data_IF_856580947115
#
_entry.id   IF_856580947115
#
_cell.length_a   1.000
_cell.length_b   1.000
_cell.length_c   1.000
_cell.angle_alpha   90.00
_cell.angle_beta   90.00
_cell.angle_gamma   90.00
#
_symmetry.space_group_name_H-M   'P 1'
#
loop_
_entity.id
_entity.type
_entity.pdbx_description
1 polymer ?
#
# COMPACT_ATOMS: atom_id res chain seq x y z
N UNK A 1 0.83 -21.77 -30.70
CA UNK A 1 0.42 -20.38 -31.44
C UNK A 1 0.36 -19.02 -30.48
N UNK A 2 0.87 -19.53 -28.86
CA UNK A 2 0.74 -17.93 -28.09
C UNK A 2 1.80 -17.14 -27.88
N UNK A 3 3.11 -18.42 -28.24
CA UNK A 3 4.70 -16.76 -28.38
C UNK A 3 4.96 -15.87 -29.21
N UNK A 4 3.91 -15.86 -29.79
CA UNK A 4 4.19 -14.54 -31.16
C UNK A 4 3.69 -13.54 -30.72
N UNK A 5 2.84 -13.23 -30.14
CA UNK A 5 1.84 -11.96 -30.06
C UNK A 5 2.47 -10.89 -28.49
N UNK A 6 3.48 -11.60 -27.96
CA UNK A 6 3.65 -10.82 -26.39
C UNK A 6 4.98 -9.97 -26.69
N UNK A 7 5.64 -9.89 -27.94
CA UNK A 7 6.85 -9.35 -28.43
C UNK A 7 6.56 -8.20 -29.21
N UNK A 8 5.12 -8.04 -29.66
CA UNK A 8 4.73 -6.84 -30.25
C UNK A 8 4.22 -5.43 -29.59
N UNK A 9 3.57 -6.27 -27.95
CA UNK A 9 3.28 -5.13 -27.10
C UNK A 9 4.59 -4.47 -26.85
N UNK A 10 5.38 -4.33 -26.80
CA UNK A 10 6.69 -3.96 -26.14
C UNK A 10 7.63 -2.62 -26.96
N UNK A 11 6.85 -2.53 -27.99
CA UNK A 11 7.47 -1.67 -29.24
C UNK A 11 6.99 -0.85 -29.39
N UNK A 12 5.88 0.28 -28.73
CA UNK A 12 5.02 1.00 -28.75
C UNK A 12 5.53 2.26 -27.83
N UNK A 13 6.35 2.27 -27.16
CA UNK A 13 7.10 3.17 -26.42
C UNK A 13 8.19 4.06 -26.77
N UNK A 14 7.69 4.70 -27.62
CA UNK A 14 8.35 6.07 -28.50
C UNK A 14 8.47 7.10 -27.45
N UNK A 15 9.90 7.48 -27.47
CA UNK A 15 10.12 8.76 -26.32
C UNK A 15 9.29 9.75 -27.08
N UNK A 16 8.83 10.90 -26.63
CA UNK A 16 8.32 12.27 -26.95
C UNK A 16 9.56 13.01 -26.39
N UNK A 17 9.93 13.44 -27.38
CA UNK A 17 11.08 14.60 -27.74
C UNK A 17 10.69 15.49 -26.33
N UNK A 18 11.30 15.83 -24.98
CA UNK A 18 11.06 17.25 -24.13
C UNK A 18 11.20 18.27 -24.80
N UNK A 19 9.95 18.61 -24.36
CA UNK A 19 10.03 20.42 -25.03
C UNK A 19 11.06 20.64 -23.90
N UNK A 20 11.80 21.64 -23.31
CA UNK A 20 12.07 22.16 -22.31
C UNK A 20 11.73 23.38 -21.50
N UNK A 21 10.59 22.24 -20.63
CA UNK A 21 9.58 23.62 -19.83
C UNK A 21 10.88 24.55 -19.14
N UNK A 22 10.14 26.16 -19.98
CA UNK A 22 10.35 27.30 -18.98
C UNK A 22 10.22 26.66 -17.36
N UNK A 23 11.41 26.49 -16.35
CA UNK A 23 11.45 26.63 -14.89
C UNK A 23 9.96 27.76 -14.75
N UNK A 24 9.01 27.41 -14.14
CA UNK A 24 7.76 27.55 -14.09
C UNK A 24 8.07 28.22 -12.30
N UNK A 25 8.00 29.80 -12.18
CA UNK A 25 8.18 30.26 -11.13
C UNK A 25 7.20 29.88 -9.80
N UNK A 26 6.08 28.92 -10.30
CA UNK A 26 5.05 28.43 -9.61
C UNK A 26 5.28 27.40 -8.31
N UNK A 27 5.68 27.05 -7.43
CA UNK A 27 6.10 26.48 -6.46
C UNK A 27 5.47 25.17 -6.81
N UNK A 28 3.99 25.00 -6.89
CA UNK A 28 3.23 24.21 -6.76
C UNK A 28 3.42 23.43 -8.49
N UNK A 29 3.61 23.83 -9.57
CA UNK A 29 4.59 23.64 -10.69
C UNK A 29 6.19 22.84 -10.35
N UNK A 30 6.78 23.60 -9.94
CA UNK A 30 7.83 22.65 -9.34
C UNK A 30 7.78 21.51 -8.72
N UNK A 31 6.90 21.73 -7.74
CA UNK A 31 6.78 19.84 -6.98
C UNK A 31 5.97 18.71 -7.94
N UNK A 32 4.90 19.57 -8.75
CA UNK A 32 4.37 18.48 -9.90
C UNK A 32 4.90 17.96 -11.38
N UNK A 33 6.77 18.96 -11.49
CA UNK A 33 7.58 18.73 -12.23
C UNK A 33 8.68 17.27 -11.51
N UNK A 34 8.70 17.35 -10.42
CA UNK A 34 9.29 16.20 -9.64
C UNK A 34 8.65 15.20 -9.46
N UNK A 35 7.09 15.13 -10.07
CA UNK A 35 6.31 13.94 -9.75
C UNK A 35 5.46 14.00 -8.79
N UNK A 36 4.92 15.06 -8.30
CA UNK A 36 4.34 14.91 -7.24
C UNK A 36 2.88 15.20 -7.86
N UNK A 37 1.65 14.72 -6.95
CA UNK A 37 -0.02 14.81 -7.68
C UNK A 37 -0.53 15.26 -6.42
N UNK A 38 -1.55 16.02 -6.89
CA UNK A 38 -2.55 16.67 -6.31
C UNK A 38 -1.84 17.77 -5.39
N UNK A 39 -0.83 18.62 -5.59
CA UNK A 39 -0.42 19.69 -5.12
C UNK A 39 -1.18 20.98 -5.29
N UNK A 40 -0.64 21.36 -3.89
CA UNK A 40 -1.49 22.85 -3.34
C UNK A 40 -0.37 23.44 -2.46
N UNK A 41 0.34 24.27 -2.19
CA UNK A 41 1.32 25.38 -1.68
C UNK A 41 0.54 26.43 -1.25
N UNK A 42 0.45 26.90 0.33
CA UNK A 42 0.01 28.25 0.52
C UNK A 42 0.89 28.45 1.39
N UNK A 43 1.43 30.16 1.24
CA UNK A 43 2.54 30.93 2.45
C UNK A 43 1.76 31.74 3.57
N UNK A 44 2.26 31.67 4.47
CA UNK A 44 1.82 32.28 5.58
C UNK A 44 2.58 32.98 6.30
N UNK A 45 2.70 34.03 5.95
CA UNK A 45 4.12 35.16 6.23
C UNK A 45 5.61 34.51 6.02
N UNK A 46 6.29 35.00 6.77
CA UNK A 46 7.50 34.49 6.62
C UNK A 46 8.36 33.24 7.01
N UNK A 47 6.88 32.86 7.94
CA UNK A 47 7.84 31.52 9.09
C UNK A 47 6.95 30.13 8.62
N UNK A 48 5.82 29.94 7.89
CA UNK A 48 5.18 28.72 7.73
C UNK A 48 4.74 28.67 6.20
N UNK A 49 5.17 27.34 5.78
CA UNK A 49 4.71 27.09 3.73
C UNK A 49 3.74 25.64 4.60
N UNK A 50 2.54 25.87 4.39
CA UNK A 50 1.54 24.49 4.12
C UNK A 50 1.55 24.33 2.80
N UNK A 51 1.87 22.44 2.89
CA UNK A 51 1.41 22.03 1.22
C UNK A 51 0.80 20.92 1.90
N UNK A 52 0.29 20.55 0.69
CA UNK A 52 -0.72 19.19 0.66
C UNK A 52 0.41 18.40 -0.91
N UNK A 53 0.41 17.01 -0.92
CA UNK A 53 1.02 16.55 -2.09
C UNK A 53 0.59 14.78 -2.04
N UNK A 54 0.67 14.79 -3.34
CA UNK A 54 0.54 13.19 -3.08
C UNK A 54 1.60 12.36 -3.82
N UNK A 55 2.28 11.44 -3.34
CA UNK A 55 3.17 10.94 -3.65
C UNK A 55 3.68 9.65 -4.72
N UNK A 56 2.87 9.88 -5.61
CA UNK A 56 2.99 8.44 -6.61
C UNK A 56 4.31 8.05 -7.28
N UNK A 57 5.31 9.03 -7.23
CA UNK A 57 6.34 8.73 -8.53
C UNK A 57 7.85 7.96 -7.44
N UNK A 58 7.46 7.88 -6.12
CA UNK A 58 8.43 7.57 -5.47
C UNK A 58 8.51 6.08 -4.19
N UNK A 59 9.33 5.02 -4.66
CA UNK A 59 8.86 4.04 -3.83
C UNK A 59 9.16 4.50 -2.06
N UNK A 60 8.47 4.34 -1.29
CA UNK A 60 8.06 4.24 0.35
C UNK A 60 7.82 5.63 0.27
N UNK A 61 6.97 6.11 1.58
CA UNK A 61 5.99 7.32 1.66
C UNK A 61 7.51 8.24 2.05
N UNK A 62 8.38 7.62 3.15
CA UNK A 62 9.11 8.59 3.69
C UNK A 62 10.48 9.22 2.61
N UNK A 63 10.23 8.49 1.02
CA UNK A 63 11.14 9.38 0.15
C UNK A 63 10.74 10.07 -0.59
N UNK A 64 9.30 10.17 -0.98
CA UNK A 64 8.41 11.08 -1.35
C UNK A 64 8.68 12.05 -0.49
N UNK A 65 8.22 12.16 0.71
CA UNK A 65 7.97 13.06 1.64
C UNK A 65 9.84 13.90 1.54
N UNK A 66 10.72 13.31 2.00
CA UNK A 66 12.27 13.59 1.66
C UNK A 66 12.54 14.79 1.08
N UNK A 67 11.90 14.27 -0.52
CA UNK A 67 11.96 15.14 -1.91
C UNK A 67 11.25 16.07 -1.54
N UNK A 68 10.45 16.05 -1.10
CA UNK A 68 9.16 17.48 -1.53
C UNK A 68 9.97 18.77 -0.51
N UNK A 69 10.27 18.05 0.72
CA UNK A 69 10.77 18.89 2.22
C UNK A 69 12.11 19.28 1.55
N UNK A 70 12.58 18.37 0.51
CA UNK A 70 14.11 19.32 0.23
C UNK A 70 13.51 20.26 -0.80
N UNK A 71 13.40 19.87 -1.75
CA UNK A 71 12.68 21.14 -2.84
C UNK A 71 11.80 22.56 -2.42
N UNK A 72 11.00 22.14 -1.13
CA UNK A 72 10.76 23.47 -0.88
C UNK A 72 11.80 24.22 0.34
N UNK A 73 12.55 23.55 1.05
CA UNK A 73 13.52 24.18 1.46
C UNK A 73 14.66 24.80 0.29
N UNK A 74 14.53 24.48 -1.16
CA UNK A 74 15.11 24.92 -2.30
C UNK A 74 14.34 26.39 -2.62
N UNK A 75 13.51 26.03 -2.57
CA UNK A 75 12.58 26.81 -2.83
C UNK A 75 12.16 28.54 -1.91
N UNK A 76 12.07 27.89 -1.00
CA UNK A 76 11.70 28.83 0.46
C UNK A 76 12.85 29.13 1.35
N UNK A 77 13.63 29.68 0.95
CA UNK A 77 15.21 29.33 1.96
C UNK A 77 15.26 29.82 3.41
N UNK A 78 14.45 31.18 3.28
CA UNK A 78 14.53 31.84 4.74
C UNK A 78 13.00 31.10 6.11
N UNK A 79 12.08 30.42 4.87
CA UNK A 79 10.85 29.75 5.97
C UNK A 79 11.83 28.85 6.81
N UNK A 80 11.07 29.05 8.25
CA UNK A 80 11.35 28.34 9.52
C UNK A 80 10.85 26.67 9.43
N UNK A 81 9.80 26.94 8.82
CA UNK A 81 8.86 25.49 9.41
C UNK A 81 8.33 24.95 7.80
N UNK A 82 8.30 23.79 7.91
CA UNK A 82 7.31 23.57 6.43
C UNK A 82 5.93 22.32 6.99
N UNK A 83 4.95 22.52 6.86
CA UNK A 83 3.95 22.05 6.89
C UNK A 83 3.39 20.92 6.27
N UNK A 84 3.16 19.69 6.01
CA UNK A 84 3.18 18.91 4.88
C UNK A 84 2.34 17.84 5.14
N UNK A 85 1.33 17.87 4.14
CA UNK A 85 -0.25 16.66 4.25
C UNK A 85 0.42 16.02 3.07
N UNK A 86 0.50 14.54 3.48
CA UNK A 86 0.95 13.81 2.42
C UNK A 86 -0.56 13.33 1.99
N UNK A 87 -1.14 12.34 0.82
CA UNK A 87 -1.86 12.44 0.60
C UNK A 87 -2.17 10.41 -0.30
N UNK A 88 -2.50 9.92 0.36
CA UNK A 88 -3.46 8.56 -0.66
C UNK A 88 -4.56 8.55 -1.23
N UNK A 89 -4.96 8.33 -2.72
CA UNK A 89 -5.87 8.47 -3.51
C UNK A 89 -7.02 9.59 -3.31
N UNK A 90 -6.11 10.78 -2.90
CA UNK A 90 -6.54 12.17 -2.61
C UNK A 90 -7.23 12.03 -1.24
N UNK A 91 -6.64 11.36 -0.30
CA UNK A 91 -7.43 11.19 1.04
C UNK A 91 -6.20 11.66 1.86
N UNK A 92 -6.17 12.19 3.19
CA UNK A 92 -4.82 12.82 4.16
C UNK A 92 -4.38 11.55 4.52
N UNK A 93 -3.27 10.95 4.85
CA UNK A 93 -2.99 10.17 5.43
C UNK A 93 -1.48 10.53 6.69
N UNK A 94 -0.58 11.24 6.36
CA UNK A 94 0.10 12.13 7.10
C UNK A 94 0.41 13.07 7.15
N UNK A 95 0.51 13.55 7.85
CA UNK A 95 1.04 15.28 8.34
C UNK A 95 2.75 15.12 8.74
N UNK A 96 3.53 16.01 8.05
CA UNK A 96 4.54 16.18 8.61
C UNK A 96 4.83 17.68 9.20
N UNK A 97 5.89 18.38 9.88
CA UNK A 97 6.46 19.45 10.36
C UNK A 97 7.76 19.33 9.85
N UNK A 98 8.48 20.25 9.47
CA UNK A 98 9.76 20.39 9.09
C UNK A 98 10.46 21.50 9.36
N UNK A 99 11.72 21.05 10.24
CA UNK A 99 12.22 22.76 10.42
C UNK A 99 13.68 22.24 9.84
N UNK A 100 14.48 23.19 9.96
CA UNK A 100 16.28 23.30 9.33
C UNK A 100 16.57 24.46 10.55
N UNK A 101 17.58 23.49 11.00
CA UNK A 101 19.10 24.41 12.06
C UNK A 101 20.03 24.09 12.16
N UNK A 102 20.74 24.77 11.78
CA UNK A 102 22.35 24.77 11.87
C UNK A 102 22.59 23.93 10.45
N UNK A 103 22.04 23.84 9.73
CA UNK A 103 22.12 23.18 8.09
C UNK A 103 21.36 21.56 8.83
N UNK A 104 20.96 21.41 9.60
CA UNK A 104 20.03 20.08 9.84
C UNK A 104 18.61 19.93 9.77
N UNK A 105 17.92 19.06 9.21
CA UNK A 105 16.49 18.99 8.94
C UNK A 105 16.17 18.27 10.50
N UNK A 106 14.73 18.70 11.16
CA UNK A 106 14.23 17.91 12.10
C UNK A 106 12.93 17.92 11.04
N UNK A 107 12.36 16.89 11.69
CA UNK A 107 10.99 16.23 10.78
C UNK A 107 10.16 15.28 11.88
N UNK A 108 8.79 16.13 12.30
CA UNK A 108 8.01 15.49 13.50
C UNK A 108 6.94 14.86 12.51
N UNK A 109 6.62 13.75 13.03
CA UNK A 109 4.93 12.76 11.79
C UNK A 109 4.02 13.24 12.91
N UNK A 110 3.16 13.39 12.60
CA UNK A 110 1.57 13.30 13.14
C UNK A 110 0.12 12.65 12.40
N UNK A 111 -0.65 12.33 12.76
CA UNK A 111 -1.98 12.72 12.07
C UNK A 111 -3.05 13.32 11.73
N UNK A 112 -2.70 14.95 12.77
CA UNK A 112 -3.26 15.69 13.26
C UNK A 112 -2.87 16.27 11.85
N UNK A 113 -4.08 16.79 10.98
CA UNK A 113 -3.85 18.66 10.19
C UNK A 113 -4.61 19.33 9.57
N UNK A 114 -4.86 19.77 11.05
CA UNK A 114 -6.65 20.76 10.83
C UNK A 114 -5.63 22.25 10.67
N UNK A 115 -4.54 22.38 10.91
CA UNK A 115 -4.26 23.54 10.78
C UNK A 115 -3.69 23.71 9.56
N UNK A 116 -3.23 23.07 8.59
CA UNK A 116 -3.41 22.80 6.99
C UNK A 116 -4.15 22.87 6.38
N UNK A 117 -5.53 21.86 6.95
CA UNK A 117 -6.90 22.49 6.83
C UNK A 117 -7.40 23.46 6.39
N UNK A 118 -7.49 24.37 7.45
CA UNK A 118 -7.63 25.80 7.98
C UNK A 118 -6.62 26.92 6.98
N UNK A 119 -5.46 26.50 6.50
CA UNK A 119 -4.72 27.32 6.27
C UNK A 119 -5.15 27.48 4.66
N UNK A 120 -4.94 28.77 3.71
CA UNK A 120 -5.56 30.02 2.60
C UNK A 120 -5.30 28.71 1.81
N UNK A 121 -5.17 27.42 1.41
CA UNK A 121 -4.74 26.65 0.11
C UNK A 121 -5.68 27.19 -0.92
N UNK A 122 -4.88 26.64 -2.36
CA UNK A 122 -5.50 27.14 -3.35
C UNK A 122 -6.46 25.82 -3.71
N UNK A 123 -7.73 25.90 -3.89
CA UNK A 123 -9.08 25.10 -3.95
C UNK A 123 -8.47 24.49 -5.53
N UNK A 124 -8.43 24.73 -6.35
CA UNK A 124 -7.13 23.59 -7.75
C UNK A 124 -5.92 23.53 -7.37
N UNK A 125 -5.95 21.86 -7.54
CA UNK A 125 -4.88 21.27 -7.72
C UNK A 125 -4.08 21.29 -9.12
N UNK A 126 -2.76 21.58 -8.27
CA UNK A 126 -1.56 21.11 -9.88
C UNK A 126 -1.33 19.37 -10.41
N UNK A 127 -1.29 19.17 -11.22
CA UNK A 127 -1.46 17.55 -11.43
C UNK A 127 -2.15 16.87 -11.06
N UNK A 128 -3.38 16.81 -10.98
CA UNK A 128 -4.68 15.94 -10.28
C UNK A 128 -4.13 14.34 -10.50
N UNK A 129 -4.28 13.94 -9.72
CA UNK A 129 -4.42 12.26 -9.70
C UNK A 129 -5.64 11.23 -9.94
N UNK A 130 -6.58 12.35 -10.85
CA UNK A 130 -7.64 11.42 -11.07
C UNK A 130 -8.12 11.06 -12.06
N UNK A 131 -8.34 10.17 -12.58
CA UNK A 131 -8.21 9.46 -14.02
C UNK A 131 -6.98 9.00 -14.44
N UNK A 132 -5.96 8.95 -13.57
CA UNK A 132 -4.63 8.20 -14.04
C UNK A 132 -4.54 6.89 -13.60
N UNK A 133 -4.13 6.01 -14.21
CA UNK A 133 -4.45 4.99 -14.42
C UNK A 133 -2.30 4.18 -14.08
N UNK A 134 -2.59 2.99 -13.41
CA UNK A 134 -1.50 2.47 -13.22
C UNK A 134 -1.10 0.87 -13.34
N UNK A 135 -0.34 0.62 -14.33
CA UNK A 135 -0.60 -1.02 -14.94
C UNK A 135 0.69 -1.19 -14.21
N UNK A 136 1.03 -2.14 -13.64
CA UNK A 136 1.83 -3.05 -12.63
C UNK A 136 2.02 -4.26 -12.84
N UNK A 137 2.91 -5.19 -12.71
CA UNK A 137 2.59 -6.44 -13.25
C UNK A 137 3.49 -7.55 -11.90
N UNK A 138 2.89 -7.58 -10.89
CA UNK A 138 3.03 -7.89 -9.90
C UNK A 138 3.60 -9.80 -9.93
N UNK A 139 4.95 -9.79 -9.54
CA UNK A 139 5.40 -11.68 -9.48
C UNK A 139 4.41 -12.22 -8.41
N UNK A 140 3.87 -13.47 -8.04
CA UNK A 140 3.40 -14.15 -7.20
C UNK A 140 4.24 -15.80 -6.67
N UNK A 141 4.60 -15.99 -5.77
CA UNK A 141 4.96 -17.27 -5.47
C UNK A 141 4.85 -17.42 -4.17
N UNK A 142 4.05 -18.88 -4.24
CA UNK A 142 3.26 -19.53 -3.08
C UNK A 142 3.82 -20.75 -2.71
N UNK A 143 4.45 -21.07 -1.95
CA UNK A 143 5.20 -22.60 -1.85
C UNK A 143 4.56 -23.28 -0.25
N UNK A 144 4.48 -24.37 -0.27
CA UNK A 144 3.96 -25.38 0.48
C UNK A 144 4.60 -26.39 0.72
N UNK A 145 4.90 -26.28 1.66
CA UNK A 145 5.78 -27.85 2.16
C UNK A 145 5.05 -28.99 3.43
N UNK A 146 4.07 -29.68 3.09
CA UNK A 146 3.44 -30.37 3.83
C UNK A 146 3.46 -31.55 3.54
N UNK A 147 3.59 -32.32 2.66
CA UNK A 147 3.73 -33.75 2.47
C UNK A 147 5.56 -34.57 1.75
N UNK A 148 5.72 -35.51 2.89
CA UNK A 148 6.95 -36.34 2.42
C UNK A 148 6.72 -36.76 1.38
N UNK A 149 5.88 -37.15 0.61
CA UNK A 149 6.50 -38.03 -0.80
C UNK A 149 6.30 -36.55 -2.03
N UNK A 150 5.71 -35.38 -1.50
CA UNK A 150 6.47 -34.31 -2.49
C UNK A 150 6.90 -32.79 -1.38
N UNK A 151 8.12 -33.22 -1.68
CA UNK A 151 9.14 -32.00 -0.48
C UNK A 151 8.46 -31.01 -0.44
N UNK A 152 7.83 -29.74 -1.27
CA UNK A 152 7.50 -28.58 -1.90
C UNK A 152 6.43 -29.13 -2.91
N UNK A 153 5.83 -28.15 -2.78
CA UNK A 153 4.50 -27.54 -3.54
C UNK A 153 4.66 -26.08 -4.23
N UNK A 154 4.23 -25.96 -5.16
CA UNK A 154 4.50 -24.36 -5.64
C UNK A 154 3.71 -23.86 -6.50
N UNK A 155 3.56 -22.65 -6.75
CA UNK A 155 2.51 -21.77 -7.72
C UNK A 155 3.19 -20.65 -8.02
N UNK A 156 3.93 -20.74 -9.26
CA UNK A 156 4.37 -19.31 -9.48
C UNK A 156 3.15 -18.73 -10.75
N UNK A 157 3.09 -17.32 -10.30
CA UNK A 157 1.84 -16.79 -11.23
C UNK A 157 2.65 -15.21 -11.22
N UNK A 158 2.13 -14.51 -12.48
CA UNK A 158 1.97 -13.51 -12.84
C UNK A 158 0.79 -12.15 -12.67
N UNK A 159 0.83 -11.68 -11.74
CA UNK A 159 -0.80 -10.58 -11.64
C UNK A 159 -0.46 -9.27 -12.32
N UNK A 160 -0.94 -9.17 -13.28
CA UNK A 160 -1.08 -8.00 -14.19
C UNK A 160 -2.09 -7.08 -13.60
N UNK A 161 -2.08 -5.84 -12.49
CA UNK A 161 -3.23 -4.99 -12.18
C UNK A 161 -3.06 -3.77 -12.61
N UNK A 162 -4.34 -3.02 -12.88
CA UNK A 162 -4.73 -2.05 -12.94
C UNK A 162 -5.45 -1.30 -11.91
N UNK A 163 -4.49 0.28 -11.53
CA UNK A 163 -5.01 0.74 -10.49
C UNK A 163 -5.22 2.10 -10.98
N UNK A 164 -6.41 2.83 -10.70
CA UNK A 164 -6.94 3.92 -10.72
C UNK A 164 -8.14 4.53 -9.70
N UNK A 165 -8.20 6.00 -9.58
CA UNK A 165 -8.92 6.87 -8.79
C UNK A 165 -9.65 7.96 -9.37
N UNK A 166 -10.74 7.63 -9.08
CA UNK A 166 -11.53 8.57 -10.24
C UNK A 166 -12.01 10.32 -9.54
N UNK A 167 -12.09 9.92 -8.21
CA UNK A 167 -12.22 10.99 -6.96
C UNK A 167 -11.69 10.33 -5.57
N UNK A 168 -12.05 11.24 -5.15
CA UNK A 168 -11.45 11.44 -3.55
C UNK A 168 -11.43 10.56 -2.71
N UNK A 169 -10.38 9.37 -2.06
CA UNK A 169 -10.92 8.07 -1.77
C UNK A 169 -11.39 7.38 -2.30
N UNK A 170 -11.84 7.29 -3.71
CA UNK A 170 -11.77 5.75 -4.59
C UNK A 170 -10.75 5.49 -5.12
N UNK A 171 -11.09 3.98 -5.05
CA UNK A 171 -9.65 3.10 -5.44
C UNK A 171 -10.30 2.03 -6.41
N UNK A 172 -10.33 1.80 -7.32
CA UNK A 172 -10.21 0.66 -8.39
C UNK A 172 -8.93 -0.09 -8.68
N UNK A 173 -9.18 -1.06 -8.26
CA UNK A 173 -7.79 -2.12 -8.71
C UNK A 173 -8.84 -3.46 -9.54
N UNK A 174 -7.99 -4.17 -10.83
CA UNK A 174 -8.29 -5.01 -11.46
C UNK A 174 -6.99 -5.62 -11.64
N UNK A 175 -7.22 -7.22 -10.84
CA UNK A 175 -6.19 -7.68 -11.10
C UNK A 175 -6.27 -9.30 -11.72
N UNK A 176 -6.03 -9.53 -12.25
CA UNK A 176 -5.88 -11.30 -12.85
C UNK A 176 -4.87 -11.83 -12.64
N UNK A 177 -4.68 -13.19 -12.06
CA UNK A 177 -3.69 -14.20 -11.89
C UNK A 177 -3.63 -15.32 -12.42
N UNK A 178 -2.31 -14.81 -13.46
CA UNK A 178 -1.55 -16.14 -14.37
C UNK A 178 -0.97 -16.99 -13.98
N UNK A 179 -1.58 -18.20 -13.73
CA UNK A 179 -0.43 -19.35 -13.76
C UNK A 179 0.34 -19.70 -14.70
N UNK A 180 2.01 -19.28 -14.43
CA UNK A 180 3.21 -19.41 -14.90
C UNK A 180 3.59 -21.03 -15.07
N UNK A 181 3.69 -21.21 -13.52
CA UNK A 181 4.48 -22.67 -13.49
C UNK A 181 3.56 -23.74 -12.41
N UNK A 182 3.46 -24.43 -11.97
CA UNK A 182 3.47 -25.01 -10.94
C UNK A 182 3.06 -26.67 -11.08
N UNK A 183 3.34 -27.11 -9.51
CA UNK A 183 3.13 -28.77 -9.16
C UNK A 183 1.98 -28.91 -8.38
N UNK A 184 1.57 -28.26 -7.68
CA UNK A 184 0.51 -27.88 -6.72
C UNK A 184 -0.62 -29.12 -7.19
N UNK A 185 -1.06 -29.72 -6.24
CA UNK A 185 -2.07 -31.05 -6.52
C UNK A 185 -3.17 -31.02 -5.92
N UNK A 186 -3.46 -29.81 -4.73
CA UNK A 186 -4.28 -30.04 -3.74
C UNK A 186 -5.31 -28.65 -3.80
N UNK A 187 -5.00 -27.67 -4.54
CA UNK A 187 -5.65 -26.26 -4.88
C UNK A 187 -6.07 -25.89 -6.53
N UNK A 188 -7.33 -26.37 -7.00
CA UNK A 188 -7.70 -26.49 -8.57
C UNK A 188 -7.75 -25.36 -8.65
N UNK A 189 -8.16 -24.19 -8.29
CA UNK A 189 -8.03 -23.11 -8.68
C UNK A 189 -7.13 -22.06 -9.29
N UNK A 190 -5.65 -22.70 -8.40
CA UNK A 190 -4.18 -22.30 -8.64
C UNK A 190 -3.57 -22.87 -9.75
N UNK A 191 -3.94 -23.36 -10.65
CA UNK A 191 -4.36 -23.92 -11.88
C UNK A 191 -5.11 -23.10 -13.13
N UNK A 192 -5.83 -22.61 -13.00
CA UNK A 192 -6.45 -21.55 -13.63
C UNK A 192 -6.02 -20.06 -13.90
N UNK A 193 -6.44 -19.48 -15.01
CA UNK A 193 -6.19 -17.99 -14.87
C UNK A 193 -7.53 -17.53 -13.96
N UNK A 194 -7.39 -16.96 -12.96
CA UNK A 194 -8.81 -16.58 -11.97
C UNK A 194 -8.50 -15.33 -11.78
N UNK A 195 -9.43 -14.21 -11.28
CA UNK A 195 -9.37 -12.79 -10.67
C UNK A 195 -9.04 -12.98 -9.41
N UNK A 196 -7.79 -12.41 -9.16
CA UNK A 196 -7.07 -12.49 -7.78
C UNK A 196 -7.32 -11.01 -7.07
N UNK A 197 -8.02 -9.88 -7.47
CA UNK A 197 -9.16 -8.78 -7.08
C UNK A 197 -8.97 -8.22 -8.38
N UNK A 198 -10.77 -7.78 -7.92
CA UNK A 198 -11.25 -6.73 -8.87
C UNK A 198 -12.62 -5.99 -7.79
N UNK A 199 -11.88 -4.92 -7.23
CA UNK A 199 -12.84 -4.28 -6.52
C UNK A 199 -12.92 -2.93 -6.62
N UNK A 200 -14.01 -2.10 -6.01
CA UNK A 200 -13.99 -1.16 -6.05
C UNK A 200 -14.11 -0.57 -4.45
N UNK A 201 -13.21 0.31 -3.55
CA UNK A 201 -13.13 1.05 -2.30
C UNK A 201 -13.32 2.38 -2.22
N UNK A 202 -13.87 2.82 -1.39
CA UNK A 202 -13.85 4.02 -1.16
C UNK A 202 -13.33 4.13 0.42
N UNK A 203 -12.61 5.04 0.94
CA UNK A 203 -11.96 5.73 2.10
C UNK A 203 -12.18 6.33 2.46
N UNK A 204 -12.09 7.20 3.52
CA UNK A 204 -12.64 8.19 3.84
C UNK A 204 -11.91 8.72 5.40
N UNK A 205 -11.54 10.15 5.83
CA UNK A 205 -10.74 10.53 6.76
C UNK A 205 -11.62 11.35 7.66
N UNK A 206 -11.21 11.10 8.83
CA UNK A 206 -11.68 12.33 9.89
C UNK A 206 -11.29 13.91 9.91
N UNK A 207 -12.00 15.00 9.91
CA UNK A 207 -11.55 16.37 10.00
C UNK A 207 -9.92 16.17 10.82
N UNK A 208 -10.31 15.88 12.30
CA UNK A 208 -8.84 16.17 12.83
C UNK A 208 -7.57 14.79 12.55
N UNK A 209 -8.37 13.89 11.21
CA UNK A 209 -7.02 13.16 11.18
C UNK A 209 -7.24 11.60 11.68
N UNK A 210 -7.96 11.51 12.81
CA UNK A 210 -8.15 10.60 14.02
C UNK A 210 -9.14 9.37 13.87
N UNK A 211 -10.18 9.53 12.63
CA UNK A 211 -10.60 8.26 12.01
C UNK A 211 -10.45 7.83 10.81
N UNK A 212 -10.32 6.79 10.29
CA UNK A 212 -10.12 6.37 8.99
C UNK A 212 -11.00 5.37 8.86
N UNK A 213 -11.88 4.98 7.59
CA UNK A 213 -13.00 4.03 7.39
C UNK A 213 -12.77 3.91 5.71
N UNK A 214 -12.86 2.55 5.49
CA UNK A 214 -12.74 2.07 4.29
C UNK A 214 -14.18 1.09 3.95
N UNK A 215 -14.84 1.56 2.43
CA UNK A 215 -15.35 0.30 2.80
C UNK A 215 -15.30 -0.34 0.63
N UNK A 216 -14.95 -1.60 0.71
CA UNK A 216 -14.82 -1.70 -0.62
C UNK A 216 -15.46 -3.47 -0.65
N UNK A 217 -15.71 -3.37 -2.06
CA UNK A 217 -16.66 -4.14 -2.49
C UNK A 217 -16.24 -5.20 -3.80
N UNK A 218 -16.49 -6.05 -4.11
CA UNK A 218 -16.06 -6.35 -5.38
C UNK A 218 -15.12 -8.14 -4.85
N UNK A 219 -14.22 -8.79 -6.06
CA UNK A 219 -13.53 -10.11 -5.59
C UNK A 219 -12.29 -9.53 -4.82
N UNK A 220 -12.01 -10.58 -4.28
CA UNK A 220 -11.08 -10.25 -3.27
C UNK A 220 -9.84 -11.92 -3.05
N UNK A 221 -9.06 -11.51 -2.96
CA UNK A 221 -7.71 -12.99 -2.58
C UNK A 221 -8.76 -13.97 -2.24
N UNK A 222 -7.95 -15.16 -1.87
CA UNK A 222 -8.89 -16.70 -1.19
C UNK A 222 -10.85 -16.83 -1.85
N UNK A 223 -10.15 -16.56 -3.67
CA UNK A 223 -11.72 -17.12 -4.27
C UNK A 223 -12.51 -16.31 -3.40
N UNK A 224 -12.86 -15.16 -3.46
CA UNK A 224 -14.11 -14.61 -2.04
C UNK A 224 -14.64 -13.36 -3.09
N UNK A 225 -15.72 -13.19 -2.78
CA UNK A 225 -16.43 -12.27 -3.90
C UNK A 225 -17.33 -11.26 -2.32
N UNK A 226 -17.36 -10.18 -2.20
CA UNK A 226 -18.72 -9.63 -1.35
C UNK A 226 -18.37 -8.09 -0.77
N UNK A 227 -18.13 -7.65 0.43
CA UNK A 227 -18.16 -6.37 1.05
C UNK A 227 -17.10 -6.62 1.65
N UNK A 228 -16.31 -5.34 2.68
CA UNK A 228 -14.77 -5.57 3.26
C UNK A 228 -15.54 -4.06 3.86
N UNK A 229 -15.07 -3.97 5.19
CA UNK A 229 -16.07 -2.52 5.69
C UNK A 229 -14.58 -2.48 6.67
N UNK A 230 -13.47 -1.59 7.49
CA UNK A 230 -11.98 -1.27 8.07
C UNK A 230 -12.57 0.10 8.36
N UNK A 231 -12.32 -0.01 9.49
CA UNK A 231 -12.34 1.25 10.55
C UNK A 231 -10.86 1.41 11.44
N UNK A 232 -10.70 2.45 11.41
CA UNK A 232 -9.33 2.60 12.48
C UNK A 232 -9.58 4.18 13.03
N UNK A 233 -9.18 4.00 14.55
CA UNK A 233 -8.78 5.24 15.21
C UNK A 233 -7.23 5.36 15.48
N UNK A 234 -6.91 6.55 14.82
CA UNK A 234 -5.75 6.92 15.46
C UNK A 234 -5.31 7.52 16.51
N UNK A 235 -5.06 6.71 17.84
CA UNK A 235 -5.15 7.17 19.14
C UNK A 235 -3.73 8.15 19.58
N UNK A 236 -3.14 7.84 19.44
CA UNK A 236 -1.38 8.32 18.62
C UNK A 236 -0.85 8.24 17.49
N UNK A 237 0.13 9.04 17.73
CA UNK A 237 1.16 8.86 16.31
C UNK A 237 1.70 7.13 16.19
N UNK A 238 1.65 6.77 17.14
CA UNK A 238 2.40 5.80 17.52
C UNK A 238 1.61 4.27 17.66
N UNK A 239 0.26 4.37 17.91
CA UNK A 239 -0.90 3.70 18.49
C UNK A 239 -1.97 3.98 17.65
N UNK A 240 -2.66 2.49 17.03
CA UNK A 240 -3.59 2.87 15.94
C UNK A 240 -4.46 1.47 16.58
N UNK A 241 -5.89 1.70 16.77
CA UNK A 241 -6.76 0.73 17.11
C UNK A 241 -7.79 0.68 15.76
N UNK A 242 -8.31 -0.77 15.46
CA UNK A 242 -8.78 -0.67 14.20
C UNK A 242 -9.77 -1.52 14.62
N UNK A 243 -10.59 -1.90 13.24
CA UNK A 243 -11.54 -3.36 13.38
C UNK A 243 -12.03 -3.30 11.78
N UNK A 244 -12.11 -4.91 11.68
CA UNK A 244 -12.30 -4.97 9.70
C UNK A 244 -13.65 -5.93 10.39
N UNK A 245 -14.96 -5.56 9.65
CA UNK A 245 -15.63 -7.01 9.13
C UNK A 245 -15.98 -6.81 7.66
N UNK A 246 -16.13 -8.13 7.17
CA UNK A 246 -16.96 -8.59 5.85
C UNK A 246 -17.91 -9.66 5.74
N UNK A 247 -18.29 -9.52 4.97
CA UNK A 247 -19.53 -10.29 4.27
C UNK A 247 -18.76 -10.81 3.08
N UNK A 248 -19.03 -12.32 2.71
CA UNK A 248 -18.31 -12.91 1.64
C UNK A 248 -18.52 -14.16 1.13
N UNK A 249 -19.11 -14.48 0.00
CA UNK A 249 -19.25 -16.20 -0.52
C UNK A 249 -18.07 -16.19 -1.60
N UNK A 250 -17.76 -17.86 -2.02
CA UNK A 250 -17.06 -18.31 -2.58
C UNK A 250 -17.02 -17.65 -3.86
N UNK A 251 -16.05 -17.61 -4.56
CA UNK A 251 -15.86 -17.53 -5.63
C UNK A 251 -14.81 -18.32 -6.96
N UNK A 252 -15.17 -19.62 -6.46
CA UNK A 252 -13.78 -20.49 -6.99
C UNK A 252 -14.24 -21.13 -8.37
N UNK A 253 -12.41 -20.85 -9.42
CA UNK A 253 -12.49 -21.48 -10.58
C UNK A 253 -12.16 -23.04 -10.45
N UNK A 254 -13.29 -23.66 -11.16
CA UNK A 254 -13.24 -25.43 -11.22
C UNK A 254 -13.27 -25.73 -12.84
N UNK A 255 -12.35 -26.38 -13.59
CA UNK A 255 -12.43 -26.59 -15.09
C UNK A 255 -12.67 -24.90 -15.84
N UNK A 256 -11.85 -24.00 -15.53
CA UNK A 256 -12.03 -22.95 -16.56
C UNK A 256 -13.32 -21.86 -16.15
N UNK A 257 -14.15 -22.96 -15.33
CA UNK A 257 -15.84 -21.70 -14.79
C UNK A 257 -16.15 -21.66 -13.98
N UNK A 258 -16.66 -20.26 -13.58
CA UNK A 258 -16.36 -19.98 -12.01
C UNK A 258 -17.54 -20.54 -11.22
N UNK A 259 -17.78 -20.62 -10.17
CA UNK A 259 -18.68 -21.31 -9.18
C UNK A 259 -18.88 -19.91 -8.56
N UNK A 260 -19.43 -19.06 -8.30
CA UNK A 260 -20.13 -17.87 -7.33
C UNK A 260 -21.20 -18.41 -6.63
N UNK A 261 -20.96 -18.30 -5.54
CA UNK A 261 -21.89 -18.50 -4.44
C UNK A 261 -22.07 -17.41 -3.86
N UNK A 262 -23.20 -17.05 -3.47
CA UNK A 262 -23.85 -15.64 -2.73
C UNK A 262 -23.25 -15.82 -1.18
N UNK A 263 -23.03 -14.67 -0.70
CA UNK A 263 -22.61 -14.21 0.49
C UNK A 263 -23.28 -14.78 1.58
N UNK A 264 -22.36 -15.59 2.44
CA UNK A 264 -22.67 -16.74 3.10
C UNK A 264 -21.88 -17.03 4.71
N UNK A 265 -21.04 -16.09 4.77
CA UNK A 265 -19.71 -16.16 5.60
C UNK A 265 -19.50 -14.50 6.06
N UNK A 266 -19.86 -14.43 7.49
CA UNK A 266 -19.62 -12.93 7.88
C UNK A 266 -17.93 -13.06 8.84
N UNK A 267 -17.00 -12.71 8.30
CA UNK A 267 -15.71 -12.02 9.22
C UNK A 267 -15.82 -11.02 9.96
N UNK A 268 -14.91 -11.23 10.93
CA UNK A 268 -14.62 -9.92 11.71
C UNK A 268 -13.58 -10.08 12.64
N UNK A 269 -12.65 -8.81 12.65
CA UNK A 269 -11.74 -8.96 13.88
C UNK A 269 -11.54 -7.21 14.35
N UNK A 270 -10.78 -7.13 15.91
CA UNK A 270 -10.15 -6.26 16.09
C UNK A 270 -8.94 -6.01 16.20
N UNK A 271 -8.10 -5.14 15.59
CA UNK A 271 -6.45 -4.90 15.62
C UNK A 271 -6.71 -3.78 16.18
N UNK A 272 -4.82 -3.95 16.77
CA UNK A 272 -4.24 -2.99 17.43
C UNK A 272 -2.58 -3.23 17.23
N UNK A 273 -2.14 -1.84 16.73
CA UNK A 273 -1.16 -1.97 15.76
C UNK A 273 -0.51 -0.57 16.62
N UNK A 274 1.18 -1.00 17.12
CA UNK A 274 1.86 -0.21 17.87
C UNK A 274 3.33 0.14 17.55
N UNK A 275 3.76 1.10 17.08
CA UNK A 275 4.82 1.40 16.62
C UNK A 275 6.07 2.07 17.29
N UNK A 276 7.38 1.41 17.62
CA UNK A 276 8.13 1.46 19.05
C UNK A 276 9.43 2.18 18.14
N UNK A 277 9.49 3.49 18.55
CA UNK A 277 10.52 4.93 17.54
C UNK A 277 11.65 4.47 18.04
N UNK A 278 12.38 3.93 19.14
CA UNK A 278 13.69 3.47 19.43
C UNK A 278 13.88 2.29 18.54
N UNK A 279 13.39 1.60 18.81
CA UNK A 279 14.19 -0.17 18.05
C UNK A 279 13.03 -0.07 17.22
N UNK A 280 12.21 0.59 16.26
CA UNK A 280 11.59 0.83 15.21
C UNK A 280 10.98 -0.14 14.55
N UNK A 281 10.33 -0.83 15.32
CA UNK A 281 9.46 -2.50 15.39
C UNK A 281 7.90 -2.53 15.49
N UNK A 282 7.13 -2.43 14.69
CA UNK A 282 5.60 -2.70 14.82
C UNK A 282 5.84 -4.25 14.83
N UNK A 283 4.75 -4.00 15.96
CA UNK A 283 3.66 -5.06 16.41
C UNK A 283 1.91 -4.85 15.83
N UNK A 284 1.58 -5.91 16.10
CA UNK A 284 0.38 -5.84 15.26
C UNK A 284 -0.54 -6.94 15.83
N UNK A 285 -1.64 -6.70 16.89
CA UNK A 285 -2.26 -7.50 17.31
C UNK A 285 -3.86 -7.87 16.43
N UNK A 286 -4.14 -8.90 15.90
CA UNK A 286 -5.80 -8.93 15.62
C UNK A 286 -5.77 -9.82 16.25
N UNK A 287 -7.08 -10.37 16.41
CA UNK A 287 -8.32 -11.17 17.18
C UNK A 287 -9.57 -11.48 16.95
N UNK A 288 -10.15 -12.40 16.43
CA UNK A 288 -11.61 -12.36 16.06
C UNK A 288 -11.94 -13.58 14.88
N UNK A 289 -13.09 -13.65 14.31
CA UNK A 289 -13.47 -14.63 13.34
C UNK A 289 -12.82 -14.28 11.77
N UNK A 290 -11.69 -15.15 11.47
CA UNK A 290 -11.43 -15.28 9.82
C UNK A 290 -12.33 -15.66 8.93
N UNK A 291 -11.57 -15.12 7.80
CA UNK A 291 -12.80 -15.70 6.50
C UNK A 291 -13.27 -16.79 6.62
N UNK A 292 -12.98 -17.80 6.55
CA UNK A 292 -12.80 -19.31 6.71
C UNK A 292 -13.91 -19.63 8.00
N UNK A 293 -14.09 -18.88 9.04
CA UNK A 293 -14.76 -19.06 9.87
C UNK A 293 -14.06 -19.57 11.57
N UNK A 294 -13.12 -19.76 11.36
CA UNK A 294 -11.98 -20.14 12.17
C UNK A 294 -11.95 -18.66 13.13
N UNK A 295 -12.33 -18.94 14.67
CA UNK A 295 -11.86 -18.07 15.28
C UNK A 295 -10.66 -18.40 16.05
N UNK A 296 -9.95 -16.62 16.18
CA UNK A 296 -8.62 -17.38 16.82
C UNK A 296 -8.04 -15.00 16.86
N UNK A 297 -6.37 -15.55 17.21
CA UNK A 297 -5.64 -14.32 17.65
C UNK A 297 -4.25 -14.55 16.55
N UNK A 298 -3.63 -13.37 15.82
CA UNK A 298 -2.40 -13.21 15.60
C UNK A 298 -1.72 -12.41 15.93
N UNK A 299 -0.69 -12.51 16.30
CA UNK A 299 0.65 -11.37 16.61
C UNK A 299 1.79 -11.31 15.14
N UNK A 300 2.08 -10.12 14.53
CA UNK A 300 2.75 -10.09 13.97
C UNK A 300 3.83 -8.95 14.79
N UNK A 301 5.04 -9.06 14.22
CA UNK A 301 6.01 -8.31 14.69
C UNK A 301 7.08 -8.22 13.37
N UNK A 302 7.13 -6.97 13.22
CA UNK A 302 7.44 -6.35 11.93
C UNK A 302 8.87 -5.19 11.91
N UNK A 303 9.64 -5.41 11.61
CA UNK A 303 10.58 -4.07 10.85
C UNK A 303 10.90 -3.67 9.88
N UNK A 304 10.67 -2.75 9.20
CA UNK A 304 10.72 -1.70 8.52
C UNK A 304 11.69 -0.90 8.27
N UNK A 305 12.49 -1.04 7.32
CA UNK A 305 14.03 -0.77 6.69
C UNK A 305 13.46 0.53 5.59
N UNK A 306 14.64 1.28 5.60
CA UNK A 306 14.68 2.30 4.44
C UNK A 306 14.22 1.50 3.24
N UNK A 307 14.43 0.22 2.94
CA UNK A 307 14.06 -0.56 1.41
C UNK A 307 13.46 -1.78 1.41
N UNK A 308 13.40 -2.29 2.94
CA UNK A 308 12.85 -4.06 3.01
C UNK A 308 12.17 -3.52 4.49
N UNK A 309 11.45 -4.79 4.66
CA UNK A 309 10.62 -4.74 6.06
C UNK A 309 11.00 -6.84 6.14
N UNK A 310 10.92 -6.81 7.23
CA UNK A 310 11.30 -8.33 7.54
C UNK A 310 9.99 -8.53 8.98
N UNK A 311 9.40 -9.44 9.30
CA UNK A 311 8.92 -9.48 10.30
C UNK A 311 8.56 -11.18 10.35
N UNK A 312 7.90 -11.63 11.84
CA UNK A 312 7.76 -12.37 12.23
C UNK A 312 6.38 -12.62 12.35
N UNK A 313 5.64 -13.73 12.80
CA UNK A 313 3.83 -13.83 12.84
C UNK A 313 3.72 -15.07 13.93
N UNK A 314 2.90 -15.58 14.99
CA UNK A 314 2.56 -16.20 15.61
C UNK A 314 1.09 -16.53 15.30
N UNK A 315 0.28 -17.09 15.44
CA UNK A 315 -1.26 -17.58 14.71
C UNK A 315 -1.97 -18.88 15.68
N UNK A 316 -2.90 -18.37 16.73
CA UNK A 316 -3.60 -19.39 17.22
C UNK A 316 -5.52 -19.23 16.20
N UNK A 317 -5.27 -20.35 15.95
CA UNK A 317 -6.89 -20.33 15.37
C UNK A 317 -7.97 -21.58 15.49
N UNK A 318 -8.88 -21.70 15.28
CA UNK A 318 -9.76 -22.89 15.23
C UNK A 318 -8.98 -24.40 16.58
N UNK A 319 -8.25 -23.55 17.18
CA UNK A 319 -7.89 -24.79 17.96
C UNK A 319 -6.30 -25.23 17.74
N UNK A 320 -5.72 -24.97 16.40
CA UNK A 320 -4.41 -24.96 15.92
C UNK A 320 -3.31 -23.96 15.92
N UNK A 321 -2.38 -23.99 16.00
CA UNK A 321 -0.84 -23.16 16.53
C UNK A 321 -0.25 -23.00 14.83
N UNK A 322 -0.10 -21.78 14.54
CA UNK A 322 1.20 -21.68 13.41
C UNK A 322 1.44 -20.48 13.49
N UNK A 323 2.42 -20.24 12.85
CA UNK A 323 3.68 -19.14 12.52
C UNK A 323 4.34 -19.61 11.22
N UNK A 324 5.10 -17.97 11.00
CA UNK A 324 5.62 -18.15 9.90
C UNK A 324 6.79 -16.58 10.11
N UNK A 325 7.37 -16.24 8.63
CA UNK A 325 7.73 -14.89 8.35
C UNK A 325 7.84 -14.41 7.24
N UNK A 326 7.25 -13.40 7.51
CA UNK A 326 7.23 -12.64 5.70
C UNK A 326 8.53 -11.35 5.74
N UNK A 327 8.74 -10.70 4.43
CA UNK A 327 10.05 -9.90 3.65
C UNK A 327 9.05 -9.37 2.38
N UNK A 328 9.35 -8.29 2.43
CA UNK A 328 9.18 -7.15 1.31
C UNK A 328 10.74 -6.60 1.06
N UNK A 329 10.90 -6.72 -0.01
CA UNK A 329 12.29 -5.97 -0.35
C UNK A 329 11.99 -5.59 -2.07
N UNK A 330 12.88 -4.46 -2.39
CA UNK A 330 12.27 -3.46 -3.52
C UNK A 330 12.62 -4.23 -4.57
N UNK A 331 12.11 -4.47 -5.66
CA UNK A 331 11.64 -4.64 -7.07
C UNK A 331 11.56 -3.82 -8.04
N UNK A 332 11.03 -2.52 -8.13
CA UNK A 332 11.32 -1.59 -8.88
C UNK A 332 12.29 -0.58 -8.50
N UNK A 333 12.81 0.50 -9.30
CA UNK A 333 13.74 2.04 -9.35
C UNK A 333 13.24 2.88 -8.01
N UNK A 334 13.80 3.38 -7.26
CA UNK A 334 13.49 4.13 -6.26
C UNK A 334 12.06 5.58 -6.84
N UNK A 335 12.71 5.89 -7.94
CA UNK A 335 12.01 6.86 -9.06
C UNK A 335 11.11 5.95 -10.08
N UNK A 336 9.64 6.02 -10.28
CA UNK A 336 8.90 5.62 -11.46
C UNK A 336 7.53 7.09 -11.61
N UNK A 337 8.40 7.65 -12.67
CA UNK A 337 7.65 8.92 -12.70
C UNK A 337 6.52 8.19 -13.76
N UNK A 338 5.34 9.65 -13.50
CA UNK A 338 4.24 9.41 -14.27
C UNK A 338 4.25 10.30 -15.59
N UNK A 339 4.38 10.23 -16.59
CA UNK A 339 4.51 11.35 -18.05
C UNK A 339 3.15 11.64 -18.79
N UNK A 340 2.20 10.82 -18.30
CA UNK A 340 0.52 10.97 -18.89
C UNK A 340 -0.09 10.68 -17.99
N UNK A 341 -1.43 10.19 -18.81
CA UNK A 341 -2.90 9.59 -17.53
C UNK A 341 -2.38 8.13 -17.38
N UNK A 342 -1.59 6.99 -18.27
CA UNK A 342 -1.41 5.80 -17.91
C UNK A 342 0.63 5.65 -17.45
N UNK A 343 0.63 4.52 -16.69
CA UNK A 343 1.70 4.74 -16.37
C UNK A 343 1.78 3.24 -16.16
N UNK A 344 3.14 2.84 -17.47
CA UNK A 344 3.54 1.43 -16.73
C UNK A 344 4.24 1.12 -15.69
N UNK A 345 4.26 0.21 -14.80
CA UNK A 345 5.57 0.43 -13.94
C UNK A 345 5.84 -1.31 -12.92
N UNK A 346 7.17 -1.04 -12.95
CA UNK A 346 7.31 -2.06 -12.00
C UNK A 346 6.67 -2.35 -10.52
N UNK A 347 6.63 -3.38 -9.65
CA UNK A 347 6.11 -3.04 -8.30
C UNK A 347 7.41 -2.26 -7.85
N UNK A 348 6.70 -1.86 -6.21
CA UNK A 348 7.45 -1.38 -5.57
C UNK A 348 8.64 -2.15 -5.11
N UNK A 349 7.48 -3.46 -4.69
CA UNK A 349 8.43 -4.12 -3.63
C UNK A 349 7.71 -5.77 -3.99
N UNK A 350 8.62 -6.57 -4.24
CA UNK A 350 8.20 -8.05 -3.88
C UNK A 350 7.94 -8.42 -2.67
N UNK A 351 6.58 -8.65 -2.34
CA UNK A 351 6.40 -9.26 -0.99
C UNK A 351 6.06 -10.76 -1.22
N UNK A 352 6.35 -10.96 0.35
CA UNK A 352 6.19 -12.43 0.43
C UNK A 352 5.93 -12.89 1.88
N UNK A 353 5.31 -13.83 1.93
CA UNK A 353 5.03 -14.63 3.22
C UNK A 353 4.88 -16.17 3.40
N UNK A 354 5.87 -16.70 4.48
CA UNK A 354 5.85 -18.05 4.44
C UNK A 354 4.98 -18.39 5.53
N UNK A 355 4.39 -19.45 5.30
CA UNK A 355 3.33 -19.76 6.41
C UNK A 355 4.15 -21.33 6.94
N UNK A 356 4.39 -21.89 8.25
CA UNK A 356 4.22 -23.27 8.66
C UNK A 356 3.33 -23.99 8.09
N UNK A 357 3.48 -25.02 7.82
CA UNK A 357 2.25 -26.16 8.04
C UNK A 357 2.32 -27.05 9.06
N UNK A 358 1.66 -26.17 10.29
CA UNK A 358 2.05 -27.32 11.62
C UNK A 358 0.73 -28.44 11.29
N UNK A 359 0.01 -28.13 11.15
CA UNK A 359 -0.87 -29.55 10.57
C UNK A 359 -1.71 -29.63 9.63
N UNK A 360 -2.51 -30.51 8.72
CA UNK A 360 -3.13 -30.86 7.32
C UNK A 360 -4.39 -30.03 7.00
N UNK A 361 -5.29 -30.06 8.77
CA UNK A 361 -6.32 -29.41 8.61
C UNK A 361 -6.03 -27.97 8.64
N UNK A 362 -5.14 -27.23 9.31
CA UNK A 362 -5.34 -25.92 8.93
C UNK A 362 -4.94 -25.45 7.84
N UNK A 363 -4.22 -26.24 6.89
CA UNK A 363 -3.82 -26.03 5.43
C UNK A 363 -4.94 -25.82 4.27
N UNK A 364 -5.65 -27.46 4.91
CA UNK A 364 -6.85 -27.73 3.87
C UNK A 364 -8.25 -26.60 4.16
N UNK A 365 -8.07 -26.16 5.47
CA UNK A 365 -9.45 -25.92 6.20
C UNK A 365 -9.19 -24.26 5.70
N UNK A 366 -7.91 -23.47 5.34
CA UNK A 366 -7.48 -21.99 4.99
C UNK A 366 -7.71 -21.35 5.90
N UNK A 367 -6.89 -21.87 7.02
CA UNK A 367 -7.32 -21.01 8.29
C UNK A 367 -6.81 -20.22 8.89
N UNK A 368 -7.20 -18.80 9.02
CA UNK A 368 -6.31 -17.64 9.86
C UNK A 368 -6.31 -16.65 8.42
N UNK A 369 -6.72 -16.60 7.14
CA UNK A 369 -7.04 -15.94 6.58
C UNK A 369 -7.74 -14.60 6.25
N UNK A 370 -7.20 -13.58 6.11
CA UNK A 370 -8.49 -11.92 6.29
C UNK A 370 -8.87 -11.56 4.66
N UNK A 371 -9.13 -10.81 4.36
CA UNK A 371 -9.72 -9.83 3.43
C UNK A 371 -8.38 -8.96 3.13
N UNK A 372 -8.26 -9.16 1.19
CA UNK A 372 -6.81 -8.26 1.03
C UNK A 372 -7.34 -7.08 0.13
N UNK A 373 -7.29 -6.37 0.09
CA UNK A 373 -8.23 -5.28 -1.13
C UNK A 373 -7.31 -4.84 -1.80
N UNK A 374 -5.89 -5.29 -1.62
CA UNK A 374 -4.79 -4.55 -3.12
C UNK A 374 -3.65 -5.52 -2.82
N UNK A 375 -2.64 -5.75 -3.57
CA UNK A 375 -1.75 -6.13 -3.97
C UNK A 375 -0.77 -6.49 -3.04
N UNK A 376 -0.41 -5.40 -2.12
CA UNK A 376 0.48 -4.91 -1.51
C UNK A 376 0.34 -4.41 -0.24
N UNK A 377 -0.89 -4.60 0.44
CA UNK A 377 -1.92 -3.66 1.46
C UNK A 377 -0.89 -3.89 2.36
N UNK A 378 -0.29 -4.94 2.98
CA UNK A 378 0.46 -4.83 4.08
C UNK A 378 2.12 -4.68 4.73
N UNK A 379 2.10 -4.09 3.20
CA UNK A 379 3.86 -4.09 3.15
C UNK A 379 4.39 -2.46 3.12
N UNK A 380 5.72 -2.24 3.11
CA UNK A 380 6.02 -0.96 3.31
C UNK A 380 5.80 0.05 2.36
N UNK A 381 5.36 -0.66 0.82
CA UNK A 381 4.66 0.44 -0.03
C UNK A 381 4.04 1.61 0.68
N UNK A 382 2.65 1.10 1.35
CA UNK A 382 1.88 2.20 1.91
C UNK A 382 1.58 1.94 3.24
N UNK A 383 3.43 1.87 3.92
CA UNK A 383 3.35 1.73 5.17
C UNK A 383 3.12 3.34 6.23
N UNK A 384 1.96 4.03 6.44
CA UNK A 384 1.62 5.72 6.77
C UNK A 384 1.90 5.66 8.06
N UNK A 385 3.05 5.32 8.85
CA UNK A 385 3.01 4.98 9.93
C UNK A 385 3.59 6.96 10.17
N UNK A 386 3.48 7.44 11.38
CA UNK A 386 4.04 9.02 11.11
C UNK A 386 5.52 9.37 11.46
N UNK A 387 5.82 8.32 12.65
CA UNK A 387 6.78 8.47 13.04
C UNK A 387 8.00 7.71 12.45
N UNK A 388 7.86 6.70 11.73
CA UNK A 388 8.65 6.40 11.03
C UNK A 388 8.69 6.94 9.59
N UNK A 389 7.41 7.50 9.13
CA UNK A 389 7.94 8.31 7.64
C UNK A 389 9.06 9.78 8.38
N UNK A 390 8.48 10.43 9.14
CA UNK A 390 9.39 11.25 9.70
C UNK A 390 11.03 11.02 9.60
N UNK A 391 10.48 9.92 10.71
CA UNK A 391 12.28 9.37 10.60
C UNK A 391 13.42 9.19 9.46
N UNK A 392 12.79 8.26 8.65
CA UNK A 392 13.30 7.94 7.57
C UNK A 392 13.53 9.21 6.52
N UNK A 393 12.89 9.86 6.44
CA UNK A 393 12.57 11.46 6.22
C UNK A 393 13.46 11.91 6.29
N UNK A 394 13.67 12.55 7.79
CA UNK A 394 14.93 13.21 8.44
C UNK A 394 16.62 12.33 7.93
N UNK A 395 16.17 11.40 7.84
CA UNK A 395 17.87 10.39 7.40
C UNK A 395 18.20 10.59 6.11
N UNK A 396 16.89 10.37 5.57
CA UNK A 396 17.33 11.20 4.04
C UNK A 396 17.54 12.13 3.32
N UNK A 397 16.93 13.25 4.60
CA UNK A 397 17.59 15.08 4.45
C UNK A 397 18.52 15.51 4.85
N UNK A 398 19.44 14.34 5.74
CA UNK A 398 20.74 14.93 6.61
C UNK A 398 21.80 13.62 6.18
N UNK A 399 21.44 12.79 4.80
CA UNK A 399 22.56 12.69 4.21
C UNK A 399 22.65 11.07 4.83
N UNK A 400 21.91 10.43 6.16
CA UNK A 400 22.22 9.17 6.85
C UNK A 400 22.10 7.87 6.13
N UNK A 401 21.07 7.99 5.00
CA UNK A 401 20.53 6.82 4.49
C UNK A 401 20.79 7.60 2.34
N UNK A 402 20.70 6.80 1.74
CA UNK A 402 20.96 6.91 0.44
C UNK A 402 19.64 6.04 -0.49
#
# INVERSE_FOLDING_TARGET
MIKKYIITLMLLAWPALGAIAETSNDPAAQLAELGFENVRVAEQGDSVVYVILESASYRGTFRGAAVGIEALGRIYPNVKAFRVLLLEHQVPQVSLTATRADGQWNVKGDYEYEDIRIATLPKKKTNSSAGKVDFTVYPMFTWINHRLNTPFEYVAALAPTIETSLWKGNRITLQPIIPVSYNVQSINSSRYVRVGIADISQEVTSRDGRWQAMLAGGFFYFDRIGVDLRVAYRATPNLTLGGEASFTGDAIVNDGHYDIKSPDRFSFFGKAEYYEPYTRLQGQLMGGRFVFGDYGVRLDISRHFSDYTIGLYGILTGGEHNGGFHFAIPLGPKRQMRRGKVRLKLPDYFDWEYSMVSYYEYYDQQMGKYIETRPDENRSAHYWQPVHVAQYAQKLLNGEIK
#
